data_IF_202068272814
#
_entry.id   IF_202068272814
#
_cell.length_a   1.000
_cell.length_b   1.000
_cell.length_c   1.000
_cell.angle_alpha   90.00
_cell.angle_beta   90.00
_cell.angle_gamma   90.00
#
_symmetry.space_group_name_H-M   'P 1'
#
loop_
_entity.id
_entity.type
_entity.pdbx_description
1 polymer ?
#
# COMPACT_ATOMS: atom_id res chain seq x y z
N UNK A 1 15.94 -0.07 -6.92
CA UNK A 1 16.15 0.62 -5.70
C UNK A 1 16.97 -0.21 -4.66
N UNK A 2 17.50 -1.15 -5.33
CA UNK A 2 17.82 -1.86 -4.32
C UNK A 2 19.92 -1.99 -4.11
N UNK A 3 19.92 -1.08 -4.37
CA UNK A 3 21.61 -0.52 -4.20
C UNK A 3 22.43 -0.01 -3.03
N UNK A 4 21.37 0.45 -1.98
CA UNK A 4 21.22 0.60 -1.53
C UNK A 4 21.32 0.49 0.53
N UNK A 5 21.89 -0.79 0.52
CA UNK A 5 21.90 -1.87 1.69
C UNK A 5 23.26 -1.89 2.06
N UNK A 6 23.44 -1.14 3.35
CA UNK A 6 24.85 -1.19 3.81
C UNK A 6 26.21 -0.63 3.30
N UNK A 7 25.46 0.47 2.18
CA UNK A 7 26.47 1.64 1.44
C UNK A 7 27.17 2.17 2.77
N UNK A 8 26.59 2.28 3.92
CA UNK A 8 27.47 3.29 4.77
C UNK A 8 29.21 2.29 5.60
N UNK A 9 28.65 0.69 5.48
CA UNK A 9 29.97 0.17 6.01
C UNK A 9 31.24 -0.13 5.02
N UNK A 10 31.36 0.29 3.44
CA UNK A 10 32.22 0.91 2.82
C UNK A 10 32.89 1.97 2.82
N UNK A 11 34.34 1.82 3.09
CA UNK A 11 35.72 2.97 3.27
C UNK A 11 34.93 3.51 2.56
N UNK A 12 34.74 3.61 1.08
CA UNK A 12 35.37 4.50 -0.13
C UNK A 12 33.52 4.99 -0.73
N UNK A 13 32.34 4.57 0.30
CA UNK A 13 31.32 5.06 -0.08
C UNK A 13 30.52 5.73 0.92
N UNK A 14 31.08 7.24 1.04
CA UNK A 14 30.45 8.16 1.87
C UNK A 14 29.74 8.37 1.90
N UNK A 15 28.32 7.68 2.20
CA UNK A 15 26.66 7.86 1.74
C UNK A 15 26.06 8.42 3.02
N UNK A 16 25.60 9.70 3.00
CA UNK A 16 25.06 10.86 4.58
C UNK A 16 23.97 9.85 5.06
N UNK A 17 23.21 9.14 4.22
CA UNK A 17 21.79 8.37 5.29
C UNK A 17 22.35 7.03 5.96
N UNK A 18 22.13 7.17 7.22
CA UNK A 18 21.63 6.35 8.34
C UNK A 18 21.11 4.94 7.29
N UNK A 19 21.42 3.95 7.55
CA UNK A 19 20.57 2.55 7.01
C UNK A 19 19.55 2.47 7.91
N UNK A 20 18.08 2.49 7.04
CA UNK A 20 17.10 1.82 7.82
C UNK A 20 17.04 0.19 8.15
N UNK A 21 17.82 0.00 9.33
CA UNK A 21 17.59 -1.55 9.59
C UNK A 21 16.15 -1.69 9.52
N UNK A 22 15.52 -2.62 8.03
CA UNK A 22 14.39 -3.04 8.33
C UNK A 22 14.61 -4.56 9.10
N UNK A 23 13.50 -4.73 9.90
CA UNK A 23 13.70 -6.30 10.63
C UNK A 23 12.39 -7.14 10.35
N UNK A 24 12.79 -8.04 9.30
CA UNK A 24 11.45 -8.68 8.61
C UNK A 24 11.45 -10.14 9.93
N UNK A 25 10.05 -10.64 9.62
CA UNK A 25 9.40 -11.52 10.38
C UNK A 25 10.27 -13.09 10.91
N UNK A 26 10.68 -12.90 9.85
CA UNK A 26 11.81 -14.10 9.80
C UNK A 26 13.36 -14.09 10.54
N UNK A 27 13.77 -12.95 11.15
CA UNK A 27 14.44 -12.28 11.87
C UNK A 27 14.20 -12.59 13.53
N UNK A 28 12.80 -12.91 13.67
CA UNK A 28 12.12 -12.95 14.55
C UNK A 28 12.45 -14.73 15.37
N UNK A 29 12.49 -15.70 14.45
CA UNK A 29 12.24 -16.89 14.48
C UNK A 29 14.09 -17.53 15.99
N UNK A 30 13.89 -16.87 16.90
CA UNK A 30 15.20 -17.42 17.81
C UNK A 30 14.49 -18.61 18.27
N UNK A 31 15.68 -19.18 18.44
CA UNK A 31 16.18 -20.50 18.85
C UNK A 31 15.68 -21.34 19.65
N UNK A 32 14.68 -21.24 20.47
CA UNK A 32 13.79 -21.64 21.37
C UNK A 32 12.47 -22.36 20.88
N UNK A 33 12.21 -22.18 19.90
CA UNK A 33 10.77 -22.98 19.00
C UNK A 33 11.16 -23.94 18.27
N UNK A 34 12.70 -24.56 17.84
CA UNK A 34 13.02 -25.72 17.21
C UNK A 34 13.14 -27.16 17.98
N UNK A 35 12.95 -26.87 19.20
CA UNK A 35 13.04 -28.46 19.99
C UNK A 35 11.27 -29.14 20.25
N UNK A 36 10.19 -28.38 19.70
CA UNK A 36 9.00 -28.82 20.37
C UNK A 36 8.29 -29.56 18.28
N UNK A 37 8.93 -28.54 17.28
CA UNK A 37 8.03 -29.09 16.19
C UNK A 37 8.61 -30.29 14.86
N UNK A 38 9.79 -30.64 15.64
CA UNK A 38 10.68 -31.67 15.26
C UNK A 38 10.49 -33.06 15.31
N UNK A 39 9.29 -32.98 15.59
CA UNK A 39 8.57 -34.62 15.67
C UNK A 39 7.47 -35.51 15.03
N UNK A 40 7.25 -34.05 13.55
CA UNK A 40 5.79 -34.03 13.28
C UNK A 40 5.64 -34.16 11.79
N UNK A 41 6.78 -33.63 11.22
CA UNK A 41 6.44 -33.11 9.77
C UNK A 41 7.31 -34.13 8.71
N UNK A 42 7.36 -35.23 8.46
CA UNK A 42 8.10 -35.94 7.88
C UNK A 42 7.82 -36.01 6.23
N UNK A 43 7.65 -34.75 5.72
CA UNK A 43 7.67 -34.63 4.44
C UNK A 43 7.48 -33.09 4.48
N UNK A 44 8.51 -33.15 3.02
CA UNK A 44 8.95 -32.08 2.94
C UNK A 44 10.06 -31.03 2.90
N UNK A 45 10.89 -31.35 2.30
CA UNK A 45 12.51 -30.43 2.32
C UNK A 45 12.45 -28.81 2.55
N UNK A 46 12.27 -28.44 4.05
CA UNK A 46 12.31 -27.35 4.16
C UNK A 46 13.60 -27.53 4.80
N UNK A 47 15.02 -26.98 4.02
CA UNK A 47 15.96 -26.72 4.19
C UNK A 47 16.42 -25.61 5.30
N UNK A 48 16.39 -25.80 6.28
CA UNK A 48 16.60 -24.40 7.07
C UNK A 48 17.79 -23.87 6.99
N UNK A 49 17.20 -22.72 6.85
CA UNK A 49 18.33 -21.18 6.63
C UNK A 49 19.40 -21.30 7.27
N UNK A 50 19.64 -22.21 8.20
CA UNK A 50 20.68 -22.05 9.33
C UNK A 50 21.81 -22.76 8.77
N UNK A 51 22.38 -22.74 7.49
CA UNK A 51 23.32 -23.28 7.33
C UNK A 51 24.55 -21.65 7.08
N UNK A 52 25.34 -21.23 7.59
CA UNK A 52 26.51 -20.50 7.48
C UNK A 52 26.50 -20.65 5.81
N UNK A 53 26.28 -19.64 5.28
CA UNK A 53 26.75 -19.31 3.67
C UNK A 53 28.19 -19.86 3.61
N UNK A 54 28.46 -20.48 2.17
CA UNK A 54 29.88 -21.14 2.14
C UNK A 54 30.91 -20.08 2.25
N UNK A 55 32.31 -19.56 2.15
CA UNK A 55 32.93 -18.45 1.94
C UNK A 55 32.71 -18.23 0.80
N UNK A 56 32.66 -19.07 -0.09
CA UNK A 56 32.11 -18.55 -1.77
C UNK A 56 30.66 -17.77 -2.13
N UNK A 57 30.03 -17.84 -1.03
CA UNK A 57 28.56 -17.70 -1.27
C UNK A 57 27.70 -18.79 -2.14
N UNK A 58 26.59 -18.81 -1.13
CA UNK A 58 25.54 -19.73 -2.08
C UNK A 58 24.90 -19.06 -3.15
N UNK A 59 24.10 -19.82 -4.08
CA UNK A 59 23.03 -19.02 -4.97
C UNK A 59 22.60 -17.86 -4.46
N UNK A 60 22.07 -17.57 -3.27
CA UNK A 60 20.90 -16.58 -3.02
C UNK A 60 22.16 -15.73 -2.61
N UNK A 61 23.36 -15.47 -1.90
CA UNK A 61 24.25 -14.63 -1.76
C UNK A 61 24.96 -14.46 -2.83
N UNK A 62 25.67 -14.79 -3.80
CA UNK A 62 26.14 -14.52 -4.49
C UNK A 62 25.60 -13.86 -5.53
N UNK A 63 25.84 -12.27 -5.85
CA UNK A 63 25.42 -11.35 -6.93
C UNK A 63 26.34 -11.78 -8.28
N UNK A 64 25.44 -12.34 -9.12
CA UNK A 64 26.08 -12.31 -10.21
C UNK A 64 25.72 -11.10 -10.92
N UNK A 65 27.07 -10.64 -11.49
CA UNK A 65 27.31 -9.07 -12.13
C UNK A 65 26.59 -9.32 -13.20
N UNK A 66 25.53 -8.08 -13.10
CA UNK A 66 24.54 -8.11 -14.32
C UNK A 66 25.17 -8.28 -15.90
N UNK A 67 24.61 -8.63 -17.12
CA UNK A 67 25.48 -8.65 -18.27
C UNK A 67 25.80 -7.35 -18.61
N UNK A 68 24.77 -6.65 -18.29
CA UNK A 68 24.39 -5.14 -18.75
C UNK A 68 24.82 -4.22 -17.45
N UNK A 69 26.08 -3.09 -17.76
CA UNK A 69 26.54 -2.25 -16.31
C UNK A 69 25.10 -0.90 -16.31
N UNK A 70 24.71 -0.28 -17.56
CA UNK A 70 23.71 1.00 -17.56
C UNK A 70 23.23 1.49 -18.55
N UNK A 71 22.79 2.21 -18.75
CA UNK A 71 22.27 3.03 -20.35
C UNK A 71 23.25 3.96 -20.78
N UNK A 72 24.61 4.63 -19.67
CA UNK A 72 25.13 4.69 -19.76
C UNK A 72 26.61 4.73 -20.47
N UNK A 73 26.58 3.10 -20.45
CA UNK A 73 27.57 2.34 -20.56
C UNK A 73 27.32 1.67 -21.94
N UNK A 74 25.83 1.21 -21.72
CA UNK A 74 25.17 0.33 -22.75
C UNK A 74 24.18 1.09 -23.63
N UNK A 75 24.18 2.14 -24.38
CA UNK A 75 22.83 3.29 -24.71
C UNK A 75 22.38 2.15 -25.95
N UNK A 76 22.64 1.30 -26.76
CA UNK A 76 22.19 0.71 -27.62
C UNK A 76 21.30 -0.63 -27.52
N UNK A 77 21.93 -1.19 -25.69
CA UNK A 77 21.48 -2.34 -25.45
C UNK A 77 20.09 -2.30 -25.78
N UNK A 78 19.56 -3.84 -26.01
CA UNK A 78 17.94 -4.07 -26.50
C UNK A 78 16.84 -4.36 -25.40
N UNK A 79 17.60 -4.48 -23.94
CA UNK A 79 17.10 -3.95 -22.54
C UNK A 79 16.54 -2.25 -22.43
N UNK A 80 17.45 -1.33 -22.70
CA UNK A 80 16.83 -0.09 -22.57
C UNK A 80 16.48 0.64 -23.61
N UNK A 81 15.90 0.11 -24.92
CA UNK A 81 14.70 0.17 -25.84
C UNK A 81 13.23 0.54 -25.62
N UNK A 82 12.53 -0.31 -24.48
CA UNK A 82 11.88 -0.42 -23.69
C UNK A 82 11.36 0.83 -22.76
N UNK A 83 12.67 2.00 -22.46
CA UNK A 83 12.22 3.03 -21.95
C UNK A 83 12.25 3.90 -23.17
N UNK A 84 11.19 4.88 -22.76
CA UNK A 84 11.03 6.27 -23.62
C UNK A 84 11.99 7.20 -23.92
N UNK A 85 12.67 7.26 -25.33
CA UNK A 85 13.45 8.45 -25.10
C UNK A 85 12.89 9.71 -24.35
N UNK A 86 13.26 10.46 -23.76
CA UNK A 86 12.69 11.51 -22.74
C UNK A 86 12.81 12.78 -23.81
N UNK A 87 13.19 12.81 -24.77
CA UNK A 87 13.34 13.82 -26.41
C UNK A 87 11.99 13.67 -27.13
N UNK A 88 11.41 12.72 -26.98
CA UNK A 88 10.11 12.47 -27.66
C UNK A 88 8.56 12.87 -26.42
N UNK A 89 8.86 13.54 -25.63
CA UNK A 89 8.17 14.31 -24.53
C UNK A 89 7.86 15.91 -25.61
N UNK A 90 7.92 15.82 -26.37
CA UNK A 90 6.53 16.94 -27.31
C UNK A 90 5.35 16.60 -26.64
N UNK A 91 4.58 17.67 -26.09
CA UNK A 91 3.28 18.21 -26.29
C UNK A 91 2.39 17.51 -26.88
N UNK A 92 1.14 17.38 -25.72
CA UNK A 92 0.08 17.57 -26.21
C UNK A 92 -0.97 16.22 -25.21
N UNK A 93 -0.58 15.78 -24.51
CA UNK A 93 -1.48 14.70 -23.18
C UNK A 93 -1.58 16.01 -21.93
N UNK A 94 -2.50 17.45 -22.18
CA UNK A 94 -3.09 18.12 -21.03
C UNK A 94 -3.85 16.63 -20.19
N UNK A 95 -2.95 16.05 -19.35
CA UNK A 95 -3.88 15.24 -18.74
C UNK A 95 -5.20 15.84 -17.85
N UNK A 96 -5.81 15.03 -18.43
CA UNK A 96 -7.22 15.70 -17.58
C UNK A 96 -6.92 15.53 -16.47
N UNK A 97 -6.95 17.44 -15.90
CA UNK A 97 -6.95 17.74 -14.55
C UNK A 97 -8.26 16.89 -13.80
N UNK A 98 -7.57 15.77 -13.05
CA UNK A 98 -9.05 15.06 -12.38
C UNK A 98 -9.37 16.64 -11.30
N UNK A 99 -10.89 16.46 -11.25
CA UNK A 99 -11.53 17.81 -11.07
C UNK A 99 -10.93 17.69 -9.51
N UNK A 100 -10.65 18.88 -8.88
CA UNK A 100 -9.90 19.02 -7.66
C UNK A 100 -11.30 19.17 -6.54
N UNK A 101 -11.26 18.34 -5.06
CA UNK A 101 -11.94 17.75 -4.07
C UNK A 101 -12.65 19.42 -3.60
N UNK A 102 -13.66 19.85 -3.41
CA UNK A 102 -13.76 21.41 -2.67
C UNK A 102 -12.95 21.26 -1.53
N UNK A 103 -12.79 22.75 -1.03
CA UNK A 103 -11.59 23.13 -0.14
C UNK A 103 -13.16 23.17 1.23
N UNK A 104 -13.19 21.99 2.43
CA UNK A 104 -13.94 22.16 3.26
C UNK A 104 -13.21 21.96 4.90
N UNK A 105 -13.84 23.27 5.61
CA UNK A 105 -13.50 23.20 6.55
C UNK A 105 -13.74 22.43 7.83
N UNK A 106 -12.84 21.04 8.45
CA UNK A 106 -13.34 20.91 9.83
C UNK A 106 -13.47 21.45 10.57
N UNK A 107 -14.88 21.63 10.92
CA UNK A 107 -15.11 22.44 12.22
C UNK A 107 -15.80 21.19 13.20
N UNK A 108 -16.04 21.76 14.75
CA UNK A 108 -16.23 20.76 15.69
C UNK A 108 -17.34 19.87 15.32
N UNK A 109 -17.64 18.30 15.69
CA UNK A 109 -18.97 17.68 15.46
C UNK A 109 -19.91 18.36 16.09
N UNK A 110 -21.36 18.34 15.25
CA UNK A 110 -22.69 18.78 15.76
C UNK A 110 -23.19 17.44 16.42
N UNK A 111 -24.57 17.51 17.31
CA UNK A 111 -25.37 15.99 17.78
C UNK A 111 -25.56 15.47 16.09
N UNK A 112 -26.03 16.32 14.92
CA UNK A 112 -26.74 15.64 13.84
C UNK A 112 -25.42 14.37 13.01
N UNK A 113 -24.20 15.55 13.10
CA UNK A 113 -22.71 14.58 12.42
C UNK A 113 -22.25 13.34 13.23
N UNK A 114 -22.64 13.46 14.58
CA UNK A 114 -22.83 12.02 15.21
C UNK A 114 -23.05 10.80 14.80
N UNK A 115 -24.40 11.42 14.52
CA UNK A 115 -25.50 11.04 13.99
C UNK A 115 -25.01 9.87 12.75
N UNK A 116 -25.32 10.95 11.85
CA UNK A 116 -24.68 10.35 10.79
C UNK A 116 -23.09 9.83 10.61
N UNK A 117 -22.51 9.96 11.53
CA UNK A 117 -21.13 8.97 11.52
C UNK A 117 -21.41 7.79 12.18
N UNK A 118 -22.76 7.81 13.62
CA UNK A 118 -22.77 6.51 13.68
C UNK A 118 -23.51 5.40 12.75
N UNK A 119 -24.52 6.00 11.87
CA UNK A 119 -25.08 5.58 10.43
C UNK A 119 -24.25 5.16 9.60
N UNK A 120 -22.98 5.87 8.73
CA UNK A 120 -22.18 5.25 7.99
C UNK A 120 -20.99 3.95 9.00
N UNK A 121 -20.94 4.11 10.06
CA UNK A 121 -20.17 3.16 10.89
C UNK A 121 -20.71 1.91 11.30
N UNK A 122 -22.17 2.07 11.27
CA UNK A 122 -22.89 0.53 10.78
C UNK A 122 -23.22 0.34 9.50
N UNK A 123 -23.45 0.71 8.02
CA UNK A 123 -23.72 0.87 7.10
C UNK A 123 -21.69 -0.03 6.70
N UNK A 124 -20.80 0.62 7.17
CA UNK A 124 -19.75 0.38 6.36
C UNK A 124 -19.76 -1.45 6.77
N UNK A 125 -20.15 -1.44 8.02
CA UNK A 125 -19.80 -2.81 9.07
C UNK A 125 -20.81 -3.93 8.33
N UNK A 126 -22.01 -3.44 8.05
CA UNK A 126 -22.76 -4.77 7.18
C UNK A 126 -22.49 -5.01 5.92
N UNK A 127 -22.08 -4.11 5.39
CA UNK A 127 -21.28 -3.77 4.03
C UNK A 127 -19.85 -4.82 3.83
N UNK A 128 -19.03 -4.93 5.10
CA UNK A 128 -18.22 -5.83 5.37
C UNK A 128 -18.61 -7.12 5.42
N UNK A 129 -19.93 -7.16 6.27
CA UNK A 129 -20.13 -8.64 6.52
C UNK A 129 -20.54 -9.51 5.16
N UNK A 130 -21.44 -8.38 4.74
CA UNK A 130 -21.77 -8.76 3.11
C UNK A 130 -20.84 -9.36 2.35
N UNK A 131 -20.28 -8.92 2.34
CA UNK A 131 -19.31 -8.35 0.84
C UNK A 131 -18.10 -9.69 0.86
N UNK A 132 -17.49 -9.45 2.61
CA UNK A 132 -16.11 -9.95 3.00
C UNK A 132 -16.19 -11.67 4.07
N UNK A 133 -17.53 -11.51 4.63
CA UNK A 133 -18.24 -11.98 5.62
C UNK A 133 -17.72 -11.95 7.13
N UNK A 134 -18.44 -12.60 7.87
CA UNK A 134 -18.36 -11.96 9.41
C UNK A 134 -16.57 -11.90 9.90
N UNK A 135 -15.97 -13.01 9.52
CA UNK A 135 -14.79 -13.06 9.71
C UNK A 135 -13.50 -12.42 9.54
N UNK A 136 -13.91 -11.54 8.31
CA UNK A 136 -12.67 -10.65 7.58
C UNK A 136 -13.22 -8.96 8.48
N UNK A 137 -14.65 -9.06 8.83
CA UNK A 137 -14.86 -7.61 9.97
C UNK A 137 -14.20 -8.20 11.03
N UNK A 138 -13.78 -9.05 11.85
CA UNK A 138 -13.18 -9.06 12.67
C UNK A 138 -11.84 -9.47 12.88
N UNK A 139 -11.56 -9.44 11.69
CA UNK A 139 -9.66 -9.86 11.40
C UNK A 139 -9.57 -8.16 11.09
N UNK A 140 -10.14 -7.30 10.23
CA UNK A 140 -9.51 -6.60 9.50
C UNK A 140 -10.22 -5.17 10.00
N UNK A 141 -11.19 -5.30 10.51
CA UNK A 141 -12.20 -3.93 10.77
C UNK A 141 -12.71 -3.73 9.73
N UNK A 142 -14.21 -2.66 9.11
CA UNK A 142 -14.92 -2.29 8.86
C UNK A 142 -13.91 -1.45 7.41
N UNK A 143 -12.42 -1.25 7.78
CA UNK A 143 -12.22 -0.53 6.52
C UNK A 143 -11.83 -0.60 5.31
N UNK A 144 -12.03 -2.08 4.92
CA UNK A 144 -11.76 -2.74 3.50
C UNK A 144 -13.39 -1.83 2.53
N UNK A 145 -14.45 -1.54 3.16
CA UNK A 145 -15.49 -0.92 2.47
C UNK A 145 -15.13 0.66 2.13
N UNK A 146 -15.20 1.14 3.35
CA UNK A 146 -15.25 2.63 3.44
C UNK A 146 -13.66 3.15 4.83
N UNK A 147 -12.52 3.79 4.56
CA UNK A 147 -11.83 4.40 4.97
C UNK A 147 -12.22 5.41 5.87
N UNK A 148 -11.67 5.32 7.44
CA UNK A 148 -11.75 6.52 8.37
C UNK A 148 -12.01 8.08 7.77
N UNK A 149 -10.63 8.19 6.70
CA UNK A 149 -10.39 9.34 6.10
C UNK A 149 -11.82 9.76 4.86
N UNK A 150 -12.44 8.41 4.36
CA UNK A 150 -13.78 9.10 3.88
C UNK A 150 -14.54 9.40 4.40
N UNK A 151 -14.66 8.44 5.47
CA UNK A 151 -16.37 8.83 6.25
C UNK A 151 -16.16 9.96 6.80
N UNK A 152 -14.88 10.53 7.24
CA UNK A 152 -14.66 11.61 7.44
C UNK A 152 -15.15 13.03 6.69
N UNK A 153 -14.77 12.28 5.51
CA UNK A 153 -14.93 13.80 4.27
C UNK A 153 -16.20 13.49 3.77
N UNK A 154 -17.69 12.33 4.34
CA UNK A 154 -18.72 12.43 3.80
C UNK A 154 -19.03 12.84 4.41
N UNK A 155 -18.76 13.37 6.16
CA UNK A 155 -19.70 13.59 6.91
C UNK A 155 -19.29 15.57 7.21
N UNK A 156 -18.11 15.59 6.57
CA UNK A 156 -17.81 17.18 6.36
C UNK A 156 -18.49 17.56 4.75
N UNK A 157 -18.69 16.99 3.98
CA UNK A 157 -19.38 17.23 3.22
C UNK A 157 -20.54 17.42 2.91
N UNK A 158 -21.51 16.41 3.52
CA UNK A 158 -22.86 16.21 4.08
C UNK A 158 -23.73 17.62 4.62
N UNK A 159 -22.71 17.99 5.61
CA UNK A 159 -23.03 19.72 6.69
C UNK A 159 -22.93 20.56 5.66
N UNK A 160 -22.14 20.74 4.47
CA UNK A 160 -21.62 21.78 2.99
C UNK A 160 -23.39 21.17 2.29
N UNK A 161 -23.86 20.41 2.27
CA UNK A 161 -25.07 20.14 1.59
C UNK A 161 -24.29 20.08 -0.13
N UNK A 162 -22.89 19.70 -0.05
CA UNK A 162 -22.03 18.90 -1.39
C UNK A 162 -22.57 17.95 -2.29
N UNK A 163 -23.01 16.73 -1.32
CA UNK A 163 -22.99 15.33 -1.56
C UNK A 163 -24.57 15.42 -2.26
N UNK A 164 -24.67 15.54 -3.70
CA UNK A 164 -26.33 15.73 -3.87
C UNK A 164 -26.26 14.28 -5.15
N UNK A 165 -25.57 14.23 -5.42
CA UNK A 165 -25.02 12.86 -7.03
C UNK A 165 -24.02 12.01 -6.21
N UNK A 166 -23.71 10.97 -7.01
CA UNK A 166 -22.68 9.56 -6.88
C UNK A 166 -21.72 10.10 -7.43
N UNK A 167 -21.76 11.37 -8.17
CA UNK A 167 -20.47 11.85 -8.89
C UNK A 167 -19.94 12.93 -8.01
N UNK A 168 -20.79 13.55 -7.15
CA UNK A 168 -20.03 14.63 -6.53
C UNK A 168 -19.69 13.81 -4.85
N UNK A 169 -20.13 12.59 -4.73
CA UNK A 169 -19.20 12.03 -3.71
C UNK A 169 -18.62 11.36 -4.28
N UNK A 170 -18.16 10.70 -5.04
CA UNK A 170 -16.78 10.49 -6.07
C UNK A 170 -16.00 11.65 -6.14
N UNK A 171 -15.89 12.72 -6.35
CA UNK A 171 -15.26 13.95 -6.78
C UNK A 171 -14.18 14.27 -5.16
N UNK A 172 -15.67 14.14 -4.45
CA UNK A 172 -15.05 14.61 -2.67
C UNK A 172 -14.51 13.99 -1.98
N UNK A 173 -14.59 12.57 -2.39
CA UNK A 173 -14.22 11.80 -1.14
C UNK A 173 -12.63 11.10 -1.95
N UNK A 174 -12.83 10.76 -3.27
CA UNK A 174 -12.33 9.76 -4.00
C UNK A 174 -12.20 8.72 -4.16
N UNK A 175 -13.59 8.06 -3.51
CA UNK A 175 -13.72 6.37 -3.12
C UNK A 175 -14.17 5.67 -4.01
N UNK A 176 -12.70 4.62 -4.43
CA UNK A 176 -12.69 3.95 -5.13
C UNK A 176 -14.29 2.71 -5.65
N UNK A 177 -15.08 3.23 -4.49
CA UNK A 177 -16.33 2.67 -4.85
C UNK A 177 -17.51 3.47 -4.32
N UNK A 178 -17.32 4.78 -4.58
CA UNK A 178 -18.34 5.63 -4.75
C UNK A 178 -19.23 5.15 -6.43
N UNK A 179 -18.85 4.61 -7.06
CA UNK A 179 -20.27 4.08 -7.80
C UNK A 179 -20.97 2.99 -7.79
N UNK A 180 -20.24 1.97 -6.76
CA UNK A 180 -20.87 0.67 -6.39
C UNK A 180 -22.04 0.70 -5.23
N UNK A 181 -21.44 1.81 -4.43
CA UNK A 181 -21.72 2.04 -2.83
C UNK A 181 -22.46 3.52 -2.69
N UNK A 182 -21.91 4.36 -3.93
CA UNK A 182 -22.58 5.59 -2.89
C UNK A 182 -24.03 6.17 -3.53
N UNK A 183 -24.86 5.49 -4.16
CA UNK A 183 -26.42 5.63 -4.18
C UNK A 183 -26.75 5.11 -2.82
N UNK A 184 -26.65 4.05 -2.06
CA UNK A 184 -27.26 4.06 -0.30
C UNK A 184 -26.38 5.03 0.67
N UNK A 185 -25.00 5.33 0.31
CA UNK A 185 -24.58 5.59 0.94
C UNK A 185 -25.61 7.56 1.01
N UNK A 186 -25.44 7.95 -0.21
CA UNK A 186 -26.33 9.04 -0.26
C UNK A 186 -27.90 9.24 0.70
N UNK A 187 -28.28 7.83 0.55
CA UNK A 187 -29.71 7.25 1.31
C UNK A 187 -29.78 7.85 2.96
N UNK A 188 -28.46 7.81 3.61
CA UNK A 188 -28.04 7.70 4.85
C UNK A 188 -27.44 9.38 4.86
N UNK A 189 -27.20 9.64 3.58
CA UNK A 189 -27.11 11.48 3.87
C UNK A 189 -27.99 12.54 3.64
#
# INVERSE_FOLDING_TARGET
>A
LDSLVNAGLRPWLLCYRKPIVAYYENDRISKSTLLFFQAFIHFTNLEPDNRPCHPQGCARCVLRPSPICCSLCSPTHPLFAILPNPSHQSSSAQAASSARASKVSSAPMDPQDCQLQAALHTFRREQTIKVYGRRRLNSNGPGAIMGDEVLKRIVDCARSHKLGTVEALARETKWSRAHELGEEVLKIV
#
